data_IF_824280553512
#
_entry.id   IF_824280553512
#
_cell.length_a   1.000
_cell.length_b   1.000
_cell.length_c   1.000
_cell.angle_alpha   90.00
_cell.angle_beta   90.00
_cell.angle_gamma   90.00
#
_symmetry.space_group_name_H-M   'P 1'
#
loop_
_entity.id
_entity.type
_entity.pdbx_description
1 polymer ?
#
# COMPACT_ATOMS: atom_id res chain seq x y z
N UNK A 1 -2.90 -11.77 2.90
CA UNK A 1 -1.30 -11.60 2.95
C UNK A 1 -0.90 -9.82 3.29
N UNK A 2 0.09 -10.12 3.22
CA UNK A 2 0.17 -8.21 4.05
C UNK A 2 0.22 -7.45 2.74
N UNK A 3 0.34 -7.36 2.09
CA UNK A 3 -0.12 -6.16 0.79
C UNK A 3 -1.65 -6.06 0.62
N UNK A 4 -2.12 -7.30 0.26
CA UNK A 4 -3.45 -7.10 -0.14
C UNK A 4 -4.21 -6.82 1.20
N UNK A 5 -3.47 -6.96 2.50
CA UNK A 5 -4.59 -6.04 3.26
C UNK A 5 -3.89 -4.45 3.56
N UNK A 6 -2.61 -3.95 2.78
CA UNK A 6 -2.72 -2.66 2.55
C UNK A 6 -2.91 -2.24 1.83
N UNK A 7 -3.58 -3.09 0.33
CA UNK A 7 -3.93 -1.85 -0.28
C UNK A 7 -5.96 -1.98 0.01
N UNK A 8 -6.56 -3.11 0.71
CA UNK A 8 -7.51 -2.56 0.86
C UNK A 8 -7.71 -1.85 2.44
N UNK A 9 -6.59 -1.71 3.23
CA UNK A 9 -6.87 -0.70 4.14
C UNK A 9 -6.70 1.34 3.51
N UNK A 10 -6.15 0.71 2.37
CA UNK A 10 -5.68 2.27 1.79
C UNK A 10 -7.46 2.59 1.35
N UNK A 11 -7.85 1.97 0.30
CA UNK A 11 -8.94 1.78 -0.40
C UNK A 11 -10.37 2.25 0.77
N UNK A 12 -10.18 1.32 2.00
CA UNK A 12 -11.49 1.71 2.56
C UNK A 12 -10.97 2.85 3.54
N UNK A 13 -10.04 3.42 3.51
CA UNK A 13 -10.11 4.81 4.50
C UNK A 13 -10.22 5.79 3.41
N UNK A 14 -10.15 5.51 1.98
CA UNK A 14 -10.23 6.89 0.90
C UNK A 14 -8.15 7.29 1.16
N UNK A 15 -7.23 6.33 1.43
CA UNK A 15 -6.36 7.30 1.44
C UNK A 15 -5.32 6.97 0.19
N UNK A 16 -4.35 7.99 -0.23
CA UNK A 16 -3.55 7.89 -0.96
C UNK A 16 -2.26 6.88 -0.98
N UNK A 17 -1.36 6.40 -1.46
CA UNK A 17 -0.49 5.42 -1.23
C UNK A 17 0.37 6.56 -0.57
N UNK A 18 0.87 7.81 -0.58
CA UNK A 18 1.66 8.27 0.15
C UNK A 18 0.98 8.83 1.72
N UNK A 19 0.01 8.68 1.62
CA UNK A 19 -0.49 8.58 3.07
C UNK A 19 -0.37 7.48 3.99
N UNK A 20 -0.38 6.35 3.17
CA UNK A 20 -0.74 4.79 3.55
C UNK A 20 0.76 4.54 3.45
N UNK A 21 1.70 5.13 3.31
CA UNK A 21 3.23 4.68 3.15
C UNK A 21 3.74 5.64 4.62
N UNK A 22 3.60 6.93 4.81
CA UNK A 22 3.19 7.71 5.66
C UNK A 22 3.27 7.12 6.96
N UNK A 23 1.99 6.14 7.16
CA UNK A 23 1.63 5.62 8.44
C UNK A 23 2.50 4.59 8.75
N UNK A 24 2.68 3.81 7.90
CA UNK A 24 3.49 2.49 8.09
C UNK A 24 4.89 2.44 8.06
N UNK A 25 5.26 3.45 8.12
CA UNK A 25 6.57 4.22 7.87
C UNK A 25 7.30 3.57 6.94
N UNK A 26 6.89 3.43 5.77
CA UNK A 26 7.89 3.01 4.51
C UNK A 26 7.95 4.42 3.63
N UNK A 27 8.65 4.25 2.21
CA UNK A 27 8.40 5.24 0.98
C UNK A 27 7.65 5.37 0.16
N UNK A 28 6.77 6.08 -0.47
CA UNK A 28 5.58 6.06 -1.38
C UNK A 28 6.00 4.35 -2.09
N UNK A 29 7.60 4.40 -2.76
CA UNK A 29 8.20 3.64 -3.85
C UNK A 29 8.19 2.65 -3.17
N UNK A 30 8.60 2.41 -1.92
CA UNK A 30 8.26 0.82 -1.44
C UNK A 30 6.80 0.42 -1.36
N UNK A 31 6.06 1.04 -0.99
CA UNK A 31 4.76 0.56 -0.93
C UNK A 31 4.32 0.24 -2.56
N UNK A 32 4.53 1.08 -3.41
CA UNK A 32 4.02 0.95 -4.81
C UNK A 32 4.69 -0.13 -5.07
N UNK A 33 5.76 -0.77 -4.97
CA UNK A 33 6.11 -1.90 -5.32
C UNK A 33 5.24 -3.47 -4.66
N UNK A 34 4.92 -2.76 -3.27
CA UNK A 34 3.84 -4.25 -2.65
C UNK A 34 2.96 -4.49 -3.29
N UNK A 35 2.25 -3.29 -3.97
CA UNK A 35 0.93 -3.39 -4.69
C UNK A 35 1.39 -3.73 -6.09
N UNK A 36 2.24 -3.58 -6.44
CA UNK A 36 2.64 -3.96 -7.87
C UNK A 36 2.83 -5.43 -7.93
N UNK A 37 3.24 -6.00 -6.95
CA UNK A 37 3.96 -7.43 -6.76
C UNK A 37 2.45 -8.23 -6.77
N UNK A 38 1.55 -7.50 -5.72
CA UNK A 38 -0.03 -8.28 -6.14
C UNK A 38 -0.87 -8.53 -7.21
N UNK A 39 -0.83 -7.46 -7.66
CA UNK A 39 -1.20 -6.72 -8.84
C UNK A 39 -0.49 -7.59 -10.04
N UNK A 40 0.64 -8.14 -9.93
CA UNK A 40 1.29 -9.07 -11.02
C UNK A 40 1.45 -10.42 -10.99
N UNK A 41 0.58 -11.02 -9.63
CA UNK A 41 0.87 -12.20 -9.14
C UNK A 41 -0.01 -13.43 -9.96
#
# INVERSE_FOLDING_TARGET
MFAENLIQLRKLNHMSQDELADQIGVSRQTLSKYEIGVSHS
#
